data_IF_244395194338
#
_entry.id   IF_244395194338
#
_cell.length_a   1.000
_cell.length_b   1.000
_cell.length_c   1.000
_cell.angle_alpha   90.00
_cell.angle_beta   90.00
_cell.angle_gamma   90.00
#
_symmetry.space_group_name_H-M   'P 1'
#
loop_
_entity.id
_entity.type
_entity.pdbx_description
1 polymer ?
#
# COMPACT_ATOMS: atom_id res chain seq x y z
N UNK A 1 3.87 15.10 -21.82
CA UNK A 1 3.09 15.59 -20.28
C UNK A 1 4.28 14.83 -19.89
N UNK A 2 5.26 16.47 -19.01
CA UNK A 2 5.68 16.22 -18.21
C UNK A 2 5.70 15.06 -16.82
N UNK A 3 6.35 14.51 -16.21
CA UNK A 3 5.82 13.77 -14.97
C UNK A 3 6.26 14.91 -13.74
N UNK A 4 5.23 15.00 -12.98
CA UNK A 4 4.82 15.52 -11.58
C UNK A 4 5.79 14.99 -10.54
N UNK A 5 6.34 15.33 -9.25
CA UNK A 5 6.94 15.06 -8.41
C UNK A 5 5.34 14.57 -7.65
N UNK A 6 5.17 13.33 -6.68
CA UNK A 6 4.07 13.13 -5.83
C UNK A 6 4.70 13.47 -4.20
N UNK A 7 3.59 14.01 -3.65
CA UNK A 7 3.78 13.66 -2.20
C UNK A 7 3.79 12.25 -1.38
N UNK A 8 4.02 10.99 -2.13
CA UNK A 8 4.41 9.53 -1.77
C UNK A 8 5.99 9.83 -1.76
N UNK A 9 6.00 9.49 -0.39
CA UNK A 9 7.30 9.12 0.00
C UNK A 9 7.72 7.78 -0.42
N UNK A 10 9.09 7.66 -0.94
CA UNK A 10 9.40 6.20 -1.42
C UNK A 10 10.83 5.84 -0.97
N UNK A 11 11.03 4.74 -0.40
CA UNK A 11 12.55 4.52 0.01
C UNK A 11 13.33 3.72 -1.59
N UNK A 12 13.07 4.41 -3.04
CA UNK A 12 13.54 3.60 -4.06
C UNK A 12 12.92 1.99 -3.61
N UNK A 13 12.37 1.67 -3.51
CA UNK A 13 11.32 0.44 -3.07
C UNK A 13 10.35 0.17 -4.25
N UNK A 14 10.01 -1.31 -4.56
CA UNK A 14 8.88 -1.01 -5.48
C UNK A 14 7.19 -0.71 -4.46
N UNK A 15 6.10 -0.55 -6.09
CA UNK A 15 4.98 -0.73 -4.99
C UNK A 15 4.25 -1.18 -5.96
N UNK A 16 3.04 -1.57 -4.74
CA UNK A 16 1.78 -2.03 -5.96
C UNK A 16 0.46 -1.25 -5.88
N UNK A 17 0.05 -0.99 -6.92
CA UNK A 17 -0.90 0.07 -7.75
C UNK A 17 -2.60 -0.85 -8.47
N UNK A 18 -3.17 -0.96 -7.61
CA UNK A 18 -4.33 -1.57 -8.48
C UNK A 18 -5.59 -0.49 -8.07
N UNK A 19 -6.42 -1.28 -9.72
CA UNK A 19 -7.73 -0.70 -9.84
C UNK A 19 -8.85 -1.91 -9.02
N UNK A 20 -9.60 -1.67 -8.01
CA UNK A 20 -10.73 -2.65 -7.21
C UNK A 20 -11.78 -3.23 -8.09
N UNK A 21 -12.63 -4.01 -7.32
CA UNK A 21 -13.69 -4.41 -8.28
C UNK A 21 -14.72 -3.42 -8.14
N UNK A 22 -14.80 -2.09 -7.39
CA UNK A 22 -15.72 -0.81 -7.27
C UNK A 22 -15.05 0.14 -8.11
N UNK A 23 -14.41 -0.05 -8.38
CA UNK A 23 -13.59 1.32 -9.63
C UNK A 23 -12.03 1.53 -8.47
N UNK A 24 -11.82 2.15 -7.32
CA UNK A 24 -11.56 2.39 -5.87
C UNK A 24 -9.86 2.13 -6.76
N UNK A 25 -8.84 3.47 -6.45
CA UNK A 25 -7.56 3.14 -6.65
C UNK A 25 -6.84 2.81 -5.12
N UNK A 26 -6.59 1.67 -4.89
CA UNK A 26 -5.10 1.43 -4.02
C UNK A 26 -3.78 1.52 -4.13
N UNK A 27 -2.77 2.00 -3.41
CA UNK A 27 -1.60 2.43 -3.54
C UNK A 27 -1.24 1.88 -2.56
N UNK A 28 -0.08 0.52 -2.62
CA UNK A 28 0.58 0.02 -1.39
C UNK A 28 2.24 0.74 -1.91
N UNK A 29 2.55 1.18 -0.69
CA UNK A 29 4.48 1.79 -0.84
C UNK A 29 4.79 1.72 0.31
N UNK A 30 6.11 2.48 0.87
CA UNK A 30 6.82 2.69 1.99
C UNK A 30 6.67 4.07 2.19
N UNK A 31 5.76 4.28 3.18
CA UNK A 31 5.78 6.01 3.37
C UNK A 31 7.00 6.33 3.87
N UNK A 32 8.00 6.02 3.84
CA UNK A 32 9.55 6.87 4.16
C UNK A 32 10.38 7.28 2.71
N UNK A 33 11.41 7.60 2.89
CA UNK A 33 12.26 8.36 2.01
C UNK A 33 14.00 7.59 2.30
N UNK A 34 14.01 6.79 3.28
CA UNK A 34 15.11 6.05 3.52
C UNK A 34 14.95 4.87 3.57
N UNK A 35 13.95 4.45 4.35
CA UNK A 35 13.35 3.25 5.14
C UNK A 35 12.27 2.16 4.63
N UNK A 36 12.71 1.20 4.41
CA UNK A 36 11.36 0.30 3.93
C UNK A 36 10.49 -0.46 5.15
N UNK A 37 10.17 0.53 5.88
CA UNK A 37 9.11 0.58 6.94
C UNK A 37 8.43 1.91 6.99
N UNK A 38 7.22 2.32 7.51
CA UNK A 38 6.48 1.61 7.55
C UNK A 38 5.69 0.74 6.03
N UNK A 39 4.99 -0.39 5.90
CA UNK A 39 4.20 -0.70 4.51
C UNK A 39 2.66 -0.20 4.74
N UNK A 40 2.43 1.16 3.60
CA UNK A 40 1.14 1.97 3.84
C UNK A 40 0.48 1.79 3.17
N UNK A 41 -0.75 1.81 2.77
CA UNK A 41 -2.00 1.69 1.78
C UNK A 41 -2.61 2.87 1.88
N UNK A 42 -2.99 3.56 0.53
CA UNK A 42 -3.51 4.81 0.28
C UNK A 42 -4.84 4.36 -0.80
N UNK A 43 -5.63 5.04 -0.53
CA UNK A 43 -7.05 4.82 -1.53
C UNK A 43 -7.44 5.98 -2.12
N UNK A 44 -7.71 6.02 -3.12
CA UNK A 44 -8.09 7.09 -3.85
C UNK A 44 -9.88 6.47 -4.50
N UNK A 45 -11.14 7.40 -4.37
CA UNK A 45 -12.69 7.24 -4.66
C UNK A 45 -12.65 7.74 -5.90
N UNK A 46 -11.78 8.64 -6.45
CA UNK A 46 -12.40 10.39 -7.55
C UNK A 46 -11.44 9.38 -8.58
N UNK A 47 -10.38 8.69 -8.77
CA UNK A 47 -9.81 8.59 -10.72
C UNK A 47 -8.53 8.89 -10.31
N UNK A 48 -8.15 8.74 -9.15
CA UNK A 48 -6.50 9.29 -9.24
C UNK A 48 -6.12 10.52 -8.82
N UNK A 49 -7.52 11.57 -8.53
CA UNK A 49 -7.50 12.79 -7.99
C UNK A 49 -6.71 13.28 -6.67
N UNK A 50 -7.33 12.25 -5.83
CA UNK A 50 -6.89 12.36 -4.12
C UNK A 50 -6.59 11.14 -3.38
N UNK A 51 -6.05 11.08 -2.37
CA UNK A 51 -5.93 9.56 -1.23
C UNK A 51 -6.19 10.11 -0.10
N UNK A 52 -7.56 10.70 0.19
CA UNK A 52 -7.65 10.81 1.73
C UNK A 52 -7.85 9.53 2.77
N UNK A 53 -8.08 8.54 2.30
CA UNK A 53 -8.21 7.70 2.92
C UNK A 53 -6.91 6.80 3.15
N UNK A 54 -6.12 6.15 4.29
CA UNK A 54 -4.58 5.47 4.16
C UNK A 54 -4.51 5.42 5.41
N UNK A 55 -4.04 4.39 5.66
CA UNK A 55 -3.40 3.35 6.84
C UNK A 55 -2.17 2.48 6.51
N UNK A 56 -1.12 2.80 8.02
CA UNK A 56 0.38 2.22 7.73
C UNK A 56 -0.62 0.27 8.33
N UNK A 57 -0.17 -0.59 7.40
CA UNK A 57 -0.69 -1.69 7.56
C UNK A 57 0.06 -2.61 8.69
N UNK A 58 1.29 -2.25 8.31
CA UNK A 58 2.28 -3.04 9.14
C UNK A 58 3.55 -2.18 9.34
N UNK A 59 4.09 -1.99 10.60
CA UNK A 59 5.42 -1.37 10.70
C UNK A 59 6.62 -1.84 11.86
N UNK A 60 7.15 -0.52 12.14
CA UNK A 60 8.46 -1.02 13.77
C UNK A 60 9.73 -1.35 13.26
N UNK A 61 10.46 -1.82 14.02
CA UNK A 61 11.85 -1.89 14.03
C UNK A 61 11.54 -3.60 12.57
N UNK A 62 11.89 -3.37 12.19
CA UNK A 62 11.56 -4.12 10.65
C UNK A 62 11.42 -3.62 9.33
N UNK A 63 11.91 -4.66 8.30
CA UNK A 63 11.43 -4.18 7.02
C UNK A 63 10.56 -4.92 6.08
N UNK A 64 9.66 -4.29 5.39
CA UNK A 64 8.60 -4.80 4.76
C UNK A 64 8.77 -3.90 3.10
N UNK A 65 9.31 -4.86 1.98
CA UNK A 65 9.92 -4.37 0.97
C UNK A 65 9.06 -5.57 -0.21
N UNK A 66 9.03 -4.36 -0.92
CA UNK A 66 8.50 -5.18 -2.74
C UNK A 66 7.03 -6.02 -2.26
N UNK A 67 6.15 -4.80 -2.34
CA UNK A 67 5.03 -5.06 -2.01
C UNK A 67 4.39 -5.94 -3.56
N UNK A 68 3.39 -7.41 -3.35
CA UNK A 68 3.29 -7.18 -4.83
C UNK A 68 1.10 -7.54 -3.96
N UNK A 69 0.10 -6.78 -4.40
CA UNK A 69 -1.22 -6.85 -3.99
C UNK A 69 -2.16 -7.71 -5.10
N UNK A 70 -2.86 -8.27 -4.86
CA UNK A 70 -4.32 -8.81 -5.40
C UNK A 70 -5.44 -8.82 -4.46
N UNK A 71 -6.47 -8.26 -5.89
CA UNK A 71 -8.05 -8.23 -4.64
C UNK A 71 -8.67 -9.88 -5.26
N UNK A 72 -8.85 -10.58 -4.20
CA UNK A 72 -9.74 -11.72 -4.77
C UNK A 72 -10.98 -11.44 -4.92
N UNK A 73 -12.04 -12.19 -5.33
CA UNK A 73 -13.55 -12.32 -6.02
C UNK A 73 -13.94 -12.63 -4.37
N UNK A 74 -13.87 -13.03 -3.53
CA UNK A 74 -14.37 -12.30 -2.71
C UNK A 74 -14.19 -10.68 -2.10
N UNK A 75 -13.93 -10.03 -2.46
CA UNK A 75 -13.36 -8.68 -2.49
C UNK A 75 -12.13 -8.29 -1.70
N UNK A 76 -11.62 -9.27 -1.03
CA UNK A 76 -10.08 -8.90 0.56
C UNK A 76 -9.01 -8.41 -0.78
N UNK A 77 -8.27 -8.05 -0.18
CA UNK A 77 -7.26 -7.40 -0.50
C UNK A 77 -5.68 -8.55 0.23
N UNK A 78 -5.29 -9.13 -0.59
CA UNK A 78 -4.20 -9.55 -0.55
C UNK A 78 -2.50 -8.94 -0.68
N UNK A 79 -1.72 -8.95 0.45
CA UNK A 79 -0.49 -8.19 0.35
C UNK A 79 0.59 -9.25 0.29
N UNK A 80 1.51 -9.96 -0.51
CA UNK A 80 2.60 -10.29 0.33
C UNK A 80 3.77 -9.44 -0.16
N UNK A 81 5.02 -9.24 1.03
CA UNK A 81 5.98 -8.47 0.84
C UNK A 81 7.06 -9.63 1.75
N UNK A 82 8.47 -9.37 1.22
CA UNK A 82 9.67 -9.44 1.71
C UNK A 82 9.92 -8.65 3.24
N UNK A 83 9.98 -9.90 4.53
CA UNK A 83 10.24 -9.27 5.76
C UNK A 83 11.31 -9.42 6.33
N UNK A 84 11.95 -9.45 7.34
CA UNK A 84 12.87 -9.95 8.29
C UNK A 84 14.33 -9.89 7.05
N UNK A 85 14.74 -8.70 7.05
CA UNK A 85 15.65 -8.10 6.11
C UNK A 85 15.91 -9.28 4.59
N UNK A 86 14.38 -9.48 4.00
CA UNK A 86 14.38 -10.05 2.76
C UNK A 86 14.21 -11.99 2.81
N UNK A 87 14.17 -11.95 3.68
CA UNK A 87 14.87 -13.36 4.20
C UNK A 87 13.64 -14.59 4.14
N UNK A 88 12.25 -13.46 4.55
CA UNK A 88 10.81 -14.42 4.78
C UNK A 88 9.75 -13.63 3.85
N UNK A 89 8.71 -14.39 3.56
CA UNK A 89 7.87 -13.30 2.87
C UNK A 89 6.40 -13.54 4.32
N UNK A 90 5.80 -11.80 4.15
CA UNK A 90 4.95 -11.77 5.10
C UNK A 90 3.39 -12.05 4.29
N UNK A 91 2.79 -12.57 4.83
CA UNK A 91 1.04 -12.62 3.67
C UNK A 91 0.15 -11.65 4.66
N UNK A 92 -0.43 -10.26 4.04
CA UNK A 92 -1.65 -9.55 5.02
C UNK A 92 -2.50 -9.45 3.79
N UNK A 93 -3.98 -9.34 5.18
CA UNK A 93 -5.47 -10.12 4.63
C UNK A 93 -5.98 -8.77 5.07
N UNK A 94 -6.97 -7.82 4.16
CA UNK A 94 -7.82 -7.42 4.72
C UNK A 94 -9.01 -7.07 3.69
N UNK A 95 -9.92 -6.06 4.22
CA UNK A 95 -11.17 -5.86 3.11
C UNK A 95 -10.83 -4.51 3.40
N UNK A 96 -11.05 -3.77 2.32
CA UNK A 96 -10.98 -2.13 2.11
C UNK A 96 -11.26 -1.54 3.09
N UNK A 97 -12.52 -1.17 3.66
CA UNK A 97 -13.13 -0.90 4.78
C UNK A 97 -12.22 -0.52 6.00
N UNK A 98 -10.94 -1.76 6.72
CA UNK A 98 -9.93 -1.25 7.10
C UNK A 98 -8.93 0.23 6.82
N UNK A 99 -9.28 0.59 5.76
CA UNK A 99 -8.33 1.32 5.25
C UNK A 99 -9.54 2.86 5.44
N UNK A 100 -10.73 2.52 4.11
CA UNK A 100 -11.83 3.60 4.25
C UNK A 100 -12.43 4.22 5.75
N UNK A 101 -12.32 3.46 6.43
CA UNK A 101 -13.14 3.62 7.99
C UNK A 101 -12.23 3.88 9.13
N UNK A 102 -10.83 3.91 8.39
CA UNK A 102 -9.67 4.38 9.77
C UNK A 102 -9.31 5.81 9.98
N UNK A 103 -10.15 6.12 10.99
CA UNK A 103 -9.69 7.23 11.92
C UNK A 103 -8.46 7.53 12.57
N UNK A 104 -7.67 8.85 12.24
CA UNK A 104 -6.55 8.84 12.75
C UNK A 104 -6.59 9.06 14.16
#
# INVERSE_FOLDING_TARGET
>A
IEAKQTEFKNPNSAVAFLRLQNGHLMLIFNDDMNVRTPLRVAVSTDDDETYPYARNVIGGDNTYAYPYAIQTKDGKIHIVCTTNNRTSILHITFDETAILDWEI
#
